data_IF_543187537897
#
_entry.id   IF_543187537897
#
_cell.length_a   1.000
_cell.length_b   1.000
_cell.length_c   1.000
_cell.angle_alpha   90.00
_cell.angle_beta   90.00
_cell.angle_gamma   90.00
#
_symmetry.space_group_name_H-M   'P 1'
#
loop_
_entity.id
_entity.type
_entity.pdbx_description
1 polymer ?
#
# COMPACT_ATOMS: atom_id res chain seq x y z
N UNK A 1 6.12 8.86 13.76
CA UNK A 1 6.55 7.61 13.87
C UNK A 1 8.05 7.87 12.86
N UNK A 2 9.15 7.73 12.93
CA UNK A 2 10.24 7.81 12.10
C UNK A 2 10.41 6.77 11.42
N UNK A 3 10.19 6.43 10.23
CA UNK A 3 10.09 5.72 9.03
C UNK A 3 11.68 4.82 8.71
N UNK A 4 12.64 5.51 8.82
CA UNK A 4 13.60 4.87 8.99
C UNK A 4 13.86 3.77 9.89
N UNK A 5 13.22 3.57 11.24
CA UNK A 5 12.83 2.83 12.02
C UNK A 5 12.45 1.61 11.79
N UNK A 6 11.12 1.97 10.47
CA UNK A 6 10.18 0.74 10.53
C UNK A 6 10.50 -0.58 10.74
N UNK A 7 11.47 -1.21 10.21
CA UNK A 7 12.07 -2.26 10.67
C UNK A 7 12.29 -2.83 11.61
N UNK A 8 12.45 -2.05 12.96
CA UNK A 8 12.54 -2.40 14.37
C UNK A 8 11.22 -2.45 14.67
N UNK A 9 9.98 -1.75 14.11
CA UNK A 9 8.66 -1.83 14.88
C UNK A 9 8.34 -3.36 15.22
N UNK A 10 8.31 -3.99 14.39
CA UNK A 10 8.11 -5.90 15.15
C UNK A 10 8.91 -6.44 15.43
N UNK A 11 7.95 -6.94 16.82
CA UNK A 11 9.52 -8.24 17.37
C UNK A 11 8.54 -9.29 16.27
N UNK A 12 9.96 -10.41 16.12
CA UNK A 12 9.44 -11.61 15.53
C UNK A 12 8.39 -12.53 15.21
N UNK A 13 8.07 -13.01 16.83
CA UNK A 13 6.61 -13.30 16.72
C UNK A 13 5.06 -12.47 16.67
N UNK A 14 5.29 -11.47 16.66
CA UNK A 14 4.29 -10.46 15.82
C UNK A 14 4.41 -10.56 14.34
N UNK A 15 5.74 -10.92 13.65
CA UNK A 15 5.91 -11.25 12.27
C UNK A 15 4.95 -12.42 11.98
N UNK A 16 5.70 -13.25 12.84
CA UNK A 16 4.91 -14.62 12.00
C UNK A 16 3.32 -14.95 12.47
N UNK A 17 3.21 -14.55 13.18
CA UNK A 17 1.42 -14.59 13.59
C UNK A 17 0.99 -13.71 12.32
N UNK A 18 1.28 -12.49 12.20
CA UNK A 18 0.90 -11.20 11.08
C UNK A 18 0.85 -12.22 9.55
N UNK A 19 2.06 -13.07 9.29
CA UNK A 19 2.23 -14.22 8.15
C UNK A 19 0.95 -15.26 7.86
N UNK A 20 0.93 -16.20 9.00
CA UNK A 20 -0.15 -17.18 9.38
C UNK A 20 -1.58 -15.80 9.07
N UNK A 21 -1.81 -15.47 9.42
CA UNK A 21 -3.25 -14.46 9.34
C UNK A 21 -3.09 -13.62 7.49
N UNK A 22 -2.24 -14.01 6.69
CA UNK A 22 -2.48 -13.19 5.65
C UNK A 22 -2.14 -14.21 4.62
N UNK A 23 -2.02 -15.44 4.75
CA UNK A 23 -2.09 -16.65 4.10
C UNK A 23 -3.52 -16.90 3.06
N UNK A 24 -4.70 -16.65 3.32
CA UNK A 24 -5.96 -16.57 2.52
C UNK A 24 -5.61 -15.19 1.84
N UNK A 25 -5.17 -13.76 2.22
CA UNK A 25 -5.03 -12.46 1.67
C UNK A 25 -4.64 -13.06 0.41
N UNK A 26 -2.95 -13.42 0.67
CA UNK A 26 -2.04 -13.64 -0.24
C UNK A 26 -2.78 -14.71 -1.37
N UNK A 27 -3.28 -15.98 -0.95
CA UNK A 27 -3.66 -16.26 -2.13
C UNK A 27 -5.24 -15.42 -2.62
N UNK A 28 -5.20 -14.91 -2.33
CA UNK A 28 -7.34 -14.27 -3.33
C UNK A 28 -6.22 -13.25 -4.09
N UNK A 29 -5.34 -12.81 -3.54
CA UNK A 29 -4.63 -11.12 -4.41
C UNK A 29 -3.93 -11.84 -5.24
N UNK A 30 -3.02 -12.96 -4.81
CA UNK A 30 -1.85 -13.17 -5.85
C UNK A 30 -2.65 -13.82 -7.50
N UNK A 31 -3.81 -13.81 -7.40
CA UNK A 31 -4.56 -14.11 -9.11
C UNK A 31 -4.80 -12.56 -9.39
N UNK A 32 -4.93 -11.90 -8.81
CA UNK A 32 -5.19 -10.02 -9.02
C UNK A 32 -4.20 -9.11 -8.88
N UNK A 33 -2.73 -9.65 -8.78
CA UNK A 33 -1.84 -8.70 -8.43
C UNK A 33 -0.28 -9.81 -9.30
N UNK A 34 0.02 -9.06 -9.95
CA UNK A 34 1.99 -9.31 -10.64
C UNK A 34 3.03 -9.45 -9.87
N UNK A 35 2.48 -9.38 -8.42
CA UNK A 35 3.16 -9.69 -7.66
C UNK A 35 3.51 -11.36 -6.78
N UNK A 36 5.29 -11.71 -6.85
CA UNK A 36 5.47 -12.75 -6.17
C UNK A 36 4.54 -13.03 -4.36
N UNK A 37 4.37 -14.22 -4.14
CA UNK A 37 3.90 -14.29 -2.91
C UNK A 37 4.51 -13.92 -1.34
N UNK A 38 5.81 -13.99 -1.61
CA UNK A 38 6.92 -13.49 -1.10
C UNK A 38 7.04 -11.36 -0.98
N UNK A 39 6.39 -10.85 -2.12
CA UNK A 39 6.62 -9.85 -2.06
C UNK A 39 5.20 -8.99 -1.63
N UNK A 40 4.10 -9.89 -2.02
CA UNK A 40 3.06 -9.77 -0.82
C UNK A 40 2.58 -9.77 0.63
N UNK A 41 3.52 -10.78 0.62
CA UNK A 41 4.09 -10.67 2.15
C UNK A 41 4.36 -9.75 2.97
N UNK A 42 5.33 -9.38 2.07
CA UNK A 42 6.41 -8.35 2.37
C UNK A 42 5.61 -6.96 2.25
N UNK A 43 4.61 -6.38 1.20
CA UNK A 43 3.80 -5.61 1.39
C UNK A 43 2.59 -5.15 2.60
N UNK A 44 2.37 -6.45 3.23
CA UNK A 44 0.95 -6.62 4.07
C UNK A 44 1.84 -6.77 5.26
N UNK A 45 3.16 -6.69 5.43
CA UNK A 45 3.68 -6.48 6.67
C UNK A 45 3.96 -5.01 6.25
N UNK A 46 4.29 -4.28 5.88
CA UNK A 46 4.76 -3.27 5.52
C UNK A 46 3.64 -2.10 5.72
N UNK A 47 2.26 -2.78 4.97
CA UNK A 47 0.69 -1.92 5.33
C UNK A 47 0.70 -2.43 7.06
N UNK A 48 1.10 -3.64 7.63
CA UNK A 48 0.72 -3.65 9.25
C UNK A 48 1.59 -2.61 10.09
N UNK A 49 2.72 -2.68 9.55
CA UNK A 49 3.75 -1.90 10.30
C UNK A 49 3.47 -0.68 10.15
N UNK A 50 3.00 -0.13 9.22
CA UNK A 50 2.26 1.64 8.52
C UNK A 50 1.24 1.95 9.95
N UNK A 51 0.37 0.87 9.42
CA UNK A 51 -0.98 0.89 9.94
C UNK A 51 -1.01 0.77 11.33
N UNK A 52 -0.33 0.50 12.75
CA UNK A 52 -0.48 -0.41 13.84
C UNK A 52 -0.58 0.80 14.77
N UNK A 53 -0.58 1.75 14.55
CA UNK A 53 -1.12 2.85 15.95
C UNK A 53 -2.34 4.12 15.08
N UNK A 54 -2.20 3.98 13.76
CA UNK A 54 -2.96 4.64 13.26
C UNK A 54 -3.70 3.87 12.04
N UNK A 55 -4.75 4.65 11.42
CA UNK A 55 -5.34 4.21 9.84
C UNK A 55 -4.63 5.16 8.88
N UNK A 56 -4.52 4.68 8.33
CA UNK A 56 -3.54 5.20 6.91
C UNK A 56 -4.56 6.26 6.05
N UNK A 57 -5.07 7.16 6.60
CA UNK A 57 -5.96 7.87 6.08
C UNK A 57 -4.89 9.36 5.16
N UNK A 58 -5.76 10.06 4.40
CA UNK A 58 -5.36 10.47 3.62
C UNK A 58 -4.03 11.84 3.84
N UNK A 59 -3.91 12.35 5.31
CA UNK A 59 -2.82 12.84 5.62
C UNK A 59 -1.61 11.99 5.75
N UNK A 60 -1.91 10.70 7.05
CA UNK A 60 -0.53 9.75 6.73
C UNK A 60 -0.40 9.55 5.68
N UNK A 61 -1.29 8.90 4.87
CA UNK A 61 -0.53 8.42 3.05
C UNK A 61 0.10 9.66 2.57
N UNK A 62 -0.02 10.77 2.36
CA UNK A 62 0.90 11.79 1.77
C UNK A 62 2.08 11.83 2.88
N UNK A 63 2.24 11.59 3.93
CA UNK A 63 3.36 11.29 4.92
C UNK A 63 4.67 10.20 4.64
N UNK A 64 3.64 8.96 4.13
CA UNK A 64 3.96 7.77 3.75
C UNK A 64 4.72 8.09 2.27
N UNK A 65 4.11 8.64 1.75
CA UNK A 65 4.49 8.77 0.03
C UNK A 65 5.50 9.83 -0.09
N UNK A 66 5.18 10.65 0.75
CA UNK A 66 6.38 11.54 0.75
C UNK A 66 7.86 10.97 1.00
N UNK A 67 7.60 10.38 2.58
CA UNK A 67 8.95 9.89 3.04
C UNK A 67 10.03 8.53 2.68
N UNK A 68 8.64 7.87 2.43
CA UNK A 68 9.10 6.18 1.75
C UNK A 68 9.35 6.31 0.19
N UNK A 69 8.65 6.86 -0.79
CA UNK A 69 8.73 6.80 -2.17
C UNK A 69 9.30 8.70 -2.30
N UNK A 70 9.31 9.74 -1.51
CA UNK A 70 10.45 10.72 -2.30
C UNK A 70 9.13 11.50 -3.00
N UNK A 71 7.82 11.24 -2.88
CA UNK A 71 6.86 11.81 -3.69
C UNK A 71 6.67 13.28 -2.97
N UNK A 72 7.04 14.84 -3.67
CA UNK A 72 7.20 16.18 -3.22
C UNK A 72 5.66 17.04 -3.48
N UNK A 73 5.17 16.55 -4.75
CA UNK A 73 3.74 16.92 -5.25
C UNK A 73 2.45 16.66 -4.03
N UNK A 74 1.88 17.33 -3.60
CA UNK A 74 0.87 17.53 -2.94
C UNK A 74 0.16 16.82 -3.25
N UNK A 75 -0.76 18.12 -4.27
CA UNK A 75 -2.04 17.77 -5.15
C UNK A 75 -1.88 16.42 -6.08
N UNK A 76 -0.49 15.52 -6.57
CA UNK A 76 -0.56 14.44 -7.02
C UNK A 76 -0.31 13.65 -6.28
N UNK A 77 -0.50 13.38 -5.06
CA UNK A 77 -0.41 12.30 -4.31
C UNK A 77 -1.80 12.57 -3.26
N UNK A 78 -2.49 13.46 -3.65
CA UNK A 78 -3.69 13.60 -3.46
C UNK A 78 -5.01 12.68 -4.40
N UNK A 79 -4.27 12.83 -5.58
CA UNK A 79 -5.05 12.04 -6.33
C UNK A 79 -4.84 10.74 -6.66
N UNK A 80 -3.75 10.44 -6.23
CA UNK A 80 -3.05 9.03 -6.31
C UNK A 80 -3.67 8.29 -4.83
N UNK A 81 -4.06 9.24 -3.58
CA UNK A 81 -4.93 8.25 -2.66
C UNK A 81 -6.49 8.25 -3.09
N UNK A 82 -6.96 9.32 -3.95
CA UNK A 82 -8.22 8.88 -4.34
C UNK A 82 -8.55 8.29 -5.72
N UNK A 83 -7.25 7.87 -6.25
CA UNK A 83 -7.33 6.66 -7.01
C UNK A 83 -7.16 5.15 -6.12
N UNK A 84 -6.52 5.29 -5.44
CA UNK A 84 -6.22 4.21 -4.27
C UNK A 84 -7.50 3.54 -3.50
N UNK A 85 -8.25 4.78 -3.09
CA UNK A 85 -9.70 4.34 -2.57
C UNK A 85 -10.79 4.73 -3.35
N UNK A 86 -11.06 3.37 -3.46
CA UNK A 86 -12.06 3.13 -4.88
C UNK A 86 -13.72 3.13 -4.15
N UNK A 87 -13.24 2.75 -2.95
CA UNK A 87 -14.93 2.70 -1.93
C UNK A 87 -15.00 3.82 -1.29
N UNK A 88 -14.33 4.98 -1.47
CA UNK A 88 -14.79 6.26 -0.63
C UNK A 88 -14.63 5.94 0.86
N UNK A 89 -13.79 5.12 1.28
CA UNK A 89 -13.44 4.94 2.80
C UNK A 89 -13.32 5.79 3.66
N UNK A 90 -12.69 6.93 2.58
CA UNK A 90 -11.71 7.92 3.19
C UNK A 90 -10.52 7.70 3.95
N UNK A 91 -10.10 6.09 3.41
CA UNK A 91 -9.03 5.01 3.94
C UNK A 91 -8.06 4.31 3.18
N UNK A 92 -7.20 4.52 3.53
CA UNK A 92 -6.15 3.55 2.52
C UNK A 92 -6.65 2.34 3.36
N UNK A 93 -7.25 1.40 2.84
CA UNK A 93 -7.67 -0.57 3.55
C UNK A 93 -6.09 -1.44 2.93
N UNK A 94 -5.99 -2.57 3.68
CA UNK A 94 -4.94 -3.38 3.15
C UNK A 94 -4.79 -4.07 1.79
N UNK A 95 -6.21 -3.76 1.23
CA UNK A 95 -6.64 -4.44 0.15
C UNK A 95 -6.26 -3.37 -1.35
N UNK A 96 -6.63 -2.16 -0.91
CA UNK A 96 -6.66 -1.40 -1.70
C UNK A 96 -5.10 -0.70 -1.57
N UNK A 97 -4.40 -0.91 -0.71
CA UNK A 97 -2.73 -0.93 -0.58
C UNK A 97 -2.18 -1.89 -1.69
N UNK A 98 -2.53 -3.21 -1.39
CA UNK A 98 -1.55 -4.57 -2.52
C UNK A 98 -2.47 -4.13 -3.73
N UNK A 99 -3.52 -3.66 -4.36
CA UNK A 99 -3.88 -3.31 -5.56
C UNK A 99 -3.05 -2.00 -6.25
N UNK A 100 -3.80 -0.98 -5.54
CA UNK A 100 -2.91 0.18 -5.85
C UNK A 100 -1.26 -0.26 -5.99
N UNK A 101 -0.35 -0.91 -5.11
CA UNK A 101 0.63 -0.89 -5.52
C UNK A 101 0.81 -1.95 -6.91
N UNK A 102 -0.02 -2.79 -6.57
CA UNK A 102 0.59 -3.80 -8.11
C UNK A 102 0.67 -3.29 -9.42
N UNK A 103 -0.20 -1.55 -9.28
CA UNK A 103 -0.35 -1.02 -10.71
C UNK A 103 0.73 -0.40 -10.23
N UNK A 104 1.03 0.36 -9.21
CA UNK A 104 2.03 1.63 -9.24
C UNK A 104 3.53 0.86 -9.36
N UNK A 105 4.00 -0.45 -8.98
CA UNK A 105 5.19 -1.22 -8.97
C UNK A 105 5.35 -2.50 -9.80
N UNK A 106 4.36 -2.67 -10.86
CA UNK A 106 4.34 -3.74 -11.54
C UNK A 106 3.42 -3.78 -12.71
N UNK A 107 2.64 -2.91 -12.35
CA UNK A 107 1.63 -2.04 -13.52
C UNK A 107 2.23 -2.11 -14.80
N UNK A 108 1.80 -2.48 -16.00
CA UNK A 108 1.85 -2.76 -17.43
C UNK A 108 1.94 -1.22 -18.16
N UNK A 109 2.56 -1.05 -19.21
CA UNK A 109 1.77 0.28 -19.96
C UNK A 109 0.26 0.74 -19.91
N UNK A 110 -0.06 -0.41 -20.16
CA UNK A 110 -1.49 0.27 -19.99
C UNK A 110 -2.58 0.49 -18.91
N UNK A 111 -2.16 -0.14 -18.34
CA UNK A 111 -2.73 -0.02 -16.41
C UNK A 111 -2.13 1.24 -15.92
N UNK A 112 -0.88 2.00 -16.03
CA UNK A 112 -0.44 2.68 -16.08
C UNK A 112 -1.53 3.78 -16.60
N UNK A 113 -1.32 3.77 -17.75
CA UNK A 113 -2.23 4.78 -18.71
C UNK A 113 -3.80 5.21 -17.86
N UNK A 114 -4.57 3.91 -17.85
CA UNK A 114 -5.51 4.22 -17.15
C UNK A 114 -5.67 4.54 -15.65
N UNK A 115 -4.53 4.31 -14.88
CA UNK A 115 -4.17 4.97 -13.70
C UNK A 115 -3.82 6.00 -13.61
N UNK A 116 -3.24 6.80 -14.96
CA UNK A 116 -2.48 7.87 -14.41
C UNK A 116 -4.15 9.10 -15.51
N UNK A 117 -5.42 8.50 -16.09
CA UNK A 117 -6.42 8.97 -16.67
C UNK A 117 -7.17 9.33 -15.19
N UNK A 118 -7.39 7.96 -14.16
CA UNK A 118 -8.17 8.28 -12.96
C UNK A 118 -7.42 9.12 -12.18
N UNK A 119 -6.26 9.31 -12.07
CA UNK A 119 -5.39 10.53 -11.26
C UNK A 119 -5.50 12.29 -11.63
N UNK A 120 -6.05 11.96 -13.16
CA UNK A 120 -6.12 13.15 -13.63
C UNK A 120 -8.01 13.94 -13.48
N UNK A 121 -8.55 13.14 -14.03
CA UNK A 121 -9.64 13.19 -14.17
C UNK A 121 -10.19 13.33 -12.30
#
# INVERSE_FOLDING_TARGET
MDFGQLDLTLDRPEEVRCRKRFRPIIKEFGNQTKFSREELEGLLIIYYKLTKDQHMDRKYFRRVMYTMLNFQNDVLIDRIFSAFDRNNKLVVTMDSWIIGMSIFLRGDLIERIKFCFSVYD
#
